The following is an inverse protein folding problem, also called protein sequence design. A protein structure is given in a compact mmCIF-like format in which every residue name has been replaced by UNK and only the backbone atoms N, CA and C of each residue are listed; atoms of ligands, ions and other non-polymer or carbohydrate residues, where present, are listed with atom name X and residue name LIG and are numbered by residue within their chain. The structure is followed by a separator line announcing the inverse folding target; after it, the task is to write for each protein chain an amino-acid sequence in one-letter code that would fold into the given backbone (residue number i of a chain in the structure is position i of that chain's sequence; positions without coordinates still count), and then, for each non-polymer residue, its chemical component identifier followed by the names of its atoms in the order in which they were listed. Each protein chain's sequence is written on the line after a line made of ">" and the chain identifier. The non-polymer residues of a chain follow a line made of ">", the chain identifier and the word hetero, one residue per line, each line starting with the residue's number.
data_IF_360670838254
#
_entry.id   IF_360670838254
#
_cell.length_a   1.000
_cell.length_b   1.000
_cell.length_c   1.000
_cell.angle_alpha   90.00
_cell.angle_beta   90.00
_cell.angle_gamma   90.00
#
_symmetry.space_group_name_H-M   'P 1'
#
loop_
_entity.id
_entity.type
_entity.pdbx_description
1 polymer ?
#
# COMPACT_ATOMS: atom_id res chain seq x y z
N UNK A 1 2.93 10.87 -18.24
CA UNK A 1 2.28 11.10 -16.89
C UNK A 1 2.36 11.74 -15.49
N UNK A 2 1.57 12.14 -14.65
CA UNK A 2 1.93 12.96 -13.71
C UNK A 2 1.28 11.85 -12.60
N UNK A 3 2.63 11.76 -11.22
CA UNK A 3 2.07 10.85 -10.56
C UNK A 3 2.56 11.25 -9.28
N UNK A 4 1.69 11.01 -8.35
CA UNK A 4 1.31 11.56 -7.15
C UNK A 4 1.92 10.18 -5.84
N UNK A 5 2.95 10.45 -5.09
CA UNK A 5 3.25 9.99 -4.12
C UNK A 5 2.14 10.65 -2.99
N UNK A 6 1.04 9.63 -1.92
CA UNK A 6 1.10 9.71 -0.62
C UNK A 6 1.72 8.80 0.63
N UNK A 7 2.14 9.68 1.19
CA UNK A 7 3.05 9.66 2.46
C UNK A 7 2.26 9.74 3.74
N UNK A 8 2.47 8.80 4.92
CA UNK A 8 1.87 10.05 5.85
C UNK A 8 0.63 9.70 6.35
N UNK A 9 0.27 8.74 6.08
CA UNK A 9 -1.23 8.41 6.12
C UNK A 9 -1.55 7.95 7.70
N UNK A 10 -0.73 7.69 8.35
CA UNK A 10 -0.57 6.98 9.68
C UNK A 10 0.60 7.77 10.08
N UNK A 11 0.65 8.79 10.54
CA UNK A 11 2.08 9.51 11.29
C UNK A 11 3.14 9.07 11.60
N UNK A 12 3.36 8.28 12.21
CA UNK A 12 4.41 7.29 12.25
C UNK A 12 5.22 6.39 11.57
N UNK A 13 4.72 5.82 10.41
CA UNK A 13 4.95 6.05 9.14
C UNK A 13 5.97 6.49 7.90
N UNK A 14 7.03 7.09 9.01
CA UNK A 14 8.03 7.92 8.22
C UNK A 14 8.47 7.94 6.85
N UNK A 15 8.82 6.93 6.32
CA UNK A 15 9.12 6.27 5.10
C UNK A 15 8.80 6.85 3.80
N UNK A 16 7.56 7.32 3.67
CA UNK A 16 6.63 8.13 2.97
C UNK A 16 7.37 9.21 2.71
N UNK A 17 7.53 10.24 3.82
CA UNK A 17 7.87 11.27 3.84
C UNK A 17 9.04 10.86 3.09
N UNK A 18 10.17 10.97 3.50
CA UNK A 18 11.90 10.60 2.62
C UNK A 18 11.30 10.15 0.78
N UNK A 19 10.76 9.41 0.58
CA UNK A 19 10.08 8.89 -0.35
C UNK A 19 9.70 10.42 -1.03
N UNK A 20 8.98 11.01 -0.91
CA UNK A 20 8.53 12.44 -1.42
C UNK A 20 9.49 12.73 -1.49
N UNK A 21 10.33 13.17 -0.62
CA UNK A 21 11.57 14.45 -0.60
C UNK A 21 12.51 13.54 -1.68
N UNK A 22 12.73 11.93 -1.77
CA UNK A 22 13.64 11.40 -2.92
C UNK A 22 12.98 11.99 -3.85
N UNK A 23 12.02 11.86 -4.63
CA UNK A 23 10.86 11.81 -5.91
C UNK A 23 11.07 13.29 -6.73
N UNK A 24 10.39 13.99 -5.07
CA UNK A 24 10.64 15.64 -5.94
C UNK A 24 11.83 16.90 -6.14
N UNK A 25 12.67 15.67 -5.82
CA UNK A 25 13.86 16.41 -6.49
C UNK A 25 14.47 15.68 -7.69
N UNK A 26 14.02 14.77 -8.01
CA UNK A 26 14.95 13.73 -8.79
C UNK A 26 14.01 14.01 -10.33
N UNK A 27 12.27 13.95 -10.06
CA UNK A 27 11.39 13.68 -11.40
C UNK A 27 10.55 14.95 -11.23
N UNK A 28 10.46 16.19 -12.38
CA UNK A 28 9.86 17.07 -12.38
C UNK A 28 8.24 17.08 -12.47
N UNK A 29 7.60 15.46 -13.13
CA UNK A 29 6.23 15.35 -13.22
C UNK A 29 5.79 14.24 -11.99
N UNK A 30 6.46 14.53 -10.73
CA UNK A 30 6.35 13.48 -9.66
C UNK A 30 5.80 14.46 -8.42
N UNK A 31 4.73 14.44 -8.13
CA UNK A 31 4.35 15.32 -6.59
C UNK A 31 4.08 14.82 -5.68
N UNK A 32 4.44 15.33 -4.13
CA UNK A 32 4.06 14.71 -3.40
C UNK A 32 3.27 15.09 -2.04
N UNK A 33 2.26 14.48 -1.31
CA UNK A 33 1.75 15.05 -0.10
C UNK A 33 1.72 14.38 1.13
N UNK A 34 2.35 14.55 2.35
CA UNK A 34 2.29 14.31 3.72
C UNK A 34 0.55 14.19 3.66
N UNK A 35 -0.12 13.06 3.94
CA UNK A 35 -1.32 13.30 3.92
C UNK A 35 -1.89 13.45 4.85
N UNK A 36 -1.08 12.94 6.47
CA UNK A 36 -1.94 13.37 8.20
C UNK A 36 -0.71 14.33 8.64
N UNK A 37 -0.42 15.36 8.27
CA UNK A 37 0.50 16.18 8.85
C UNK A 37 0.29 16.46 10.04
N UNK A 38 -0.41 16.31 10.67
CA UNK A 38 -1.11 16.27 12.41
C UNK A 38 -0.65 15.27 12.52
N UNK A 39 -0.94 13.99 12.60
CA UNK A 39 -0.41 12.91 13.18
C UNK A 39 1.27 12.72 12.85
N UNK A 40 1.61 12.76 12.27
CA UNK A 40 2.94 13.27 11.79
C UNK A 40 4.17 14.02 13.03
N UNK A 41 3.44 15.10 13.08
CA UNK A 41 3.71 16.09 13.54
C UNK A 41 3.74 15.00 15.43
N UNK A 42 3.09 14.65 15.55
CA UNK A 42 2.80 13.82 16.94
C UNK A 42 3.76 12.87 17.21
N UNK A 43 4.19 12.21 15.77
CA UNK A 43 4.50 11.10 15.72
C UNK A 43 3.87 9.68 16.34
N UNK A 44 2.46 10.18 15.78
CA UNK A 44 1.37 8.77 16.06
C UNK A 44 0.56 8.00 15.32
N UNK A 45 0.04 6.88 15.38
CA UNK A 45 -0.53 6.54 13.65
C UNK A 45 -2.05 7.52 13.50
N UNK A 46 -2.84 7.76 14.15
CA UNK A 46 -3.34 9.08 13.73
C UNK A 46 -3.82 9.51 14.95
N UNK A 47 -4.68 10.89 15.10
CA UNK A 47 -5.29 11.75 15.79
C UNK A 47 -6.31 11.42 16.49
N UNK A 48 -7.64 11.45 15.46
CA UNK A 48 -8.61 11.00 15.81
C UNK A 48 -9.54 9.46 15.61
N UNK A 49 -8.91 9.40 13.78
CA UNK A 49 -9.72 8.45 13.03
C UNK A 49 -8.71 7.31 12.32
N UNK A 50 -8.33 6.42 12.20
CA UNK A 50 -7.52 5.86 11.09
C UNK A 50 -8.10 6.49 9.51
N UNK A 51 -6.90 6.98 9.10
CA UNK A 51 -7.15 7.70 7.60
C UNK A 51 -7.27 7.08 6.25
N UNK A 52 -6.49 5.83 6.94
CA UNK A 52 -7.18 4.45 5.95
C UNK A 52 -7.62 3.71 5.68
N UNK A 53 -9.36 4.17 6.66
CA UNK A 53 -10.59 3.85 6.86
C UNK A 53 -11.38 5.30 6.37
N UNK A 54 -11.13 6.30 6.01
CA UNK A 54 -11.72 7.54 6.55
C UNK A 54 -12.29 8.61 4.74
N UNK A 55 -11.64 7.49 3.62
CA UNK A 55 -11.83 7.83 2.36
C UNK A 55 -13.47 7.42 2.11
N UNK A 56 -14.37 8.49 1.44
CA UNK A 56 -15.61 8.45 1.29
C UNK A 56 -16.46 8.00 2.26
N UNK A 57 -16.07 8.06 3.87
CA UNK A 57 -17.11 8.73 4.63
C UNK A 57 -18.28 9.06 4.56
N UNK A 58 -19.40 8.45 4.84
CA UNK A 58 -20.81 9.12 4.72
C UNK A 58 -20.82 10.75 5.05
N UNK A 59 -20.40 10.95 6.07
CA UNK A 59 -20.50 12.53 6.69
C UNK A 59 -19.01 12.72 7.56
N UNK A 60 -18.86 13.78 6.77
CA UNK A 60 -17.07 14.25 7.34
C UNK A 60 -17.23 14.77 9.28
N UNK A 61 -16.83 14.19 10.00
CA UNK A 61 -16.81 14.23 11.42
C UNK A 61 -15.61 14.38 12.08
N UNK A 62 -14.39 13.61 11.83
CA UNK A 62 -13.09 13.76 11.99
C UNK A 62 -12.04 14.39 11.36
N UNK A 63 -11.31 14.60 11.77
CA UNK A 63 -9.81 15.67 11.00
C UNK A 63 -9.26 14.36 10.03
N UNK A 64 -9.27 13.51 10.01
CA UNK A 64 -8.50 12.36 9.26
C UNK A 64 -9.81 12.24 8.29
N UNK A 65 -11.10 12.11 8.22
CA UNK A 65 -11.92 11.82 7.61
C UNK A 65 -11.93 13.48 6.38
N UNK A 66 -11.98 14.51 7.08
CA UNK A 66 -11.50 15.78 6.57
C UNK A 66 -10.09 15.79 5.43
N UNK A 67 -9.15 14.95 5.68
CA UNK A 67 -8.08 15.03 5.35
C UNK A 67 -8.05 13.98 3.40
N UNK A 68 -8.84 13.22 4.31
CA UNK A 68 -9.05 11.95 3.36
C UNK A 68 -9.88 12.36 2.05
N UNK A 69 -10.50 13.30 2.52
CA UNK A 69 -11.52 14.03 1.09
C UNK A 69 -10.44 15.47 0.70
N UNK A 70 -9.36 16.17 0.96
CA UNK A 70 -8.62 16.62 0.42
C UNK A 70 -7.27 15.45 -0.34
N UNK A 71 -7.19 14.79 0.27
CA UNK A 71 -6.39 13.98 -0.74
C UNK A 71 -6.60 13.16 -1.37
N UNK A 72 -7.85 13.05 -1.48
CA UNK A 72 -8.87 12.44 -2.68
C UNK A 72 -9.34 12.89 -3.61
N UNK A 73 -9.52 14.66 -3.42
CA UNK A 73 -9.44 15.43 -4.40
C UNK A 73 -8.44 15.79 -4.87
N UNK A 74 -6.76 15.76 -4.43
CA UNK A 74 -5.83 16.11 -4.74
C UNK A 74 -5.74 14.84 -6.04
N UNK A 75 -6.35 13.87 -6.00
CA UNK A 75 -5.42 12.86 -6.39
C UNK A 75 -5.96 13.20 -7.71
N UNK A 76 -7.36 12.91 -8.05
CA UNK A 76 -7.89 13.48 -8.96
C UNK A 76 -6.86 14.23 -10.71
N UNK A 77 -6.05 14.86 -10.18
CA UNK A 77 -5.39 15.66 -10.67
C UNK A 77 -4.27 15.25 -11.53
N UNK A 78 -3.88 13.79 -11.05
CA UNK A 78 -2.66 12.93 -11.72
C UNK A 78 -3.28 11.38 -11.52
N UNK A 79 -1.89 11.06 -13.00
CA UNK A 79 -2.64 10.14 -13.87
C UNK A 79 -2.48 8.07 -13.11
N UNK A 80 -1.93 8.40 -12.10
CA UNK A 80 -1.67 7.45 -11.57
C UNK A 80 -0.88 8.00 -9.55
N UNK A 81 -0.99 6.93 -8.58
CA UNK A 81 -1.18 7.13 -7.08
C UNK A 81 -0.04 6.17 -6.71
N UNK A 82 0.62 6.56 -5.76
CA UNK A 82 1.68 5.55 -5.18
C UNK A 82 1.23 5.62 -3.71
N UNK A 83 0.71 4.86 -3.34
CA UNK A 83 0.46 5.26 -1.22
C UNK A 83 1.72 4.67 -1.03
N UNK A 84 2.33 4.69 0.20
CA UNK A 84 3.78 4.17 0.74
C UNK A 84 3.41 4.20 2.42
N UNK A 85 3.25 2.70 2.43
CA UNK A 85 3.14 2.55 3.89
C UNK A 85 4.29 1.89 4.82
N UNK A 86 4.36 1.45 5.75
CA UNK A 86 5.44 0.51 6.17
C UNK A 86 4.79 -0.21 7.26
N UNK A 87 5.23 -1.88 7.66
CA UNK A 87 4.73 -2.58 8.53
C UNK A 87 5.77 -3.10 9.51
N UNK A 88 5.67 -3.52 10.35
CA UNK A 88 6.08 -4.33 11.45
C UNK A 88 6.55 -6.28 10.79
N UNK A 89 5.48 -6.18 9.83
CA UNK A 89 5.08 -7.49 9.71
C UNK A 89 6.48 -8.28 9.10
N UNK A 90 7.08 -9.51 9.27
CA UNK A 90 8.17 -10.52 8.70
C UNK A 90 7.99 -10.74 7.07
N UNK A 91 8.40 -9.62 6.56
CA UNK A 91 8.25 -9.59 5.15
C UNK A 91 9.13 -8.12 4.29
N UNK A 92 9.93 -8.61 3.70
CA UNK A 92 10.91 -7.33 2.98
C UNK A 92 9.67 -6.02 2.48
N UNK A 93 9.32 -6.39 1.87
CA UNK A 93 8.11 -5.33 0.42
C UNK A 93 7.11 -6.36 -0.06
N UNK A 94 5.65 -5.98 -0.24
CA UNK A 94 4.65 -6.17 -0.95
C UNK A 94 3.83 -5.52 -1.56
N UNK A 95 3.62 -5.17 -2.97
CA UNK A 95 2.60 -4.10 -3.27
C UNK A 95 1.44 -4.38 -3.28
N UNK A 96 0.34 -3.59 -2.77
CA UNK A 96 -1.14 -4.21 -2.17
C UNK A 96 -1.97 -3.13 -3.08
N UNK A 97 -2.78 -4.31 -3.81
CA UNK A 97 -3.87 -3.49 -5.06
C UNK A 97 -5.52 -3.48 -4.66
N UNK A 98 -6.36 -2.43 -4.82
CA UNK A 98 -7.98 -2.75 -4.75
C UNK A 98 -8.17 -3.21 -6.08
N UNK A 99 -7.70 -2.45 -6.93
CA UNK A 99 -8.18 -3.31 -8.12
C UNK A 99 -6.84 -3.81 -9.52
N UNK A 100 -7.42 -4.71 -10.54
CA UNK A 100 -6.02 -5.14 -11.55
C UNK A 100 -7.05 -4.72 -12.53
N UNK A 101 -5.80 -3.19 -13.37
CA UNK A 101 -6.39 -2.55 -14.73
C UNK A 101 -5.16 -2.33 -15.22
N UNK A 102 -5.16 -2.14 -16.56
CA UNK A 102 -4.01 -1.69 -16.95
C UNK A 102 -2.89 -1.12 -16.78
N UNK A 103 -3.04 0.15 -16.11
CA UNK A 103 -2.26 0.96 -15.26
C UNK A 103 -1.61 0.41 -14.04
N UNK A 104 -2.51 -0.19 -13.50
CA UNK A 104 -1.66 -0.73 -12.08
C UNK A 104 -1.17 -2.02 -12.64
N UNK A 105 -1.16 -2.96 -13.81
CA UNK A 105 -0.76 -3.73 -14.35
C UNK A 105 0.62 -3.64 -14.87
N UNK A 106 0.70 -2.52 -15.40
CA UNK A 106 2.07 -1.48 -16.12
C UNK A 106 2.85 -1.32 -14.92
N UNK A 107 2.28 -0.77 -13.38
CA UNK A 107 3.04 -0.19 -12.58
C UNK A 107 3.63 -1.98 -11.95
N UNK A 108 2.70 -2.49 -11.77
CA UNK A 108 3.50 -3.94 -11.11
C UNK A 108 4.43 -4.93 -11.99
N UNK A 109 4.46 -4.19 -13.01
CA UNK A 109 5.45 -4.71 -14.01
C UNK A 109 7.08 -4.84 -13.84
N UNK A 110 7.05 -2.95 -13.36
CA UNK A 110 8.21 -2.62 -12.83
C UNK A 110 8.91 -3.08 -11.23
N UNK A 111 8.07 -3.30 -10.55
CA UNK A 111 8.18 -4.32 -9.40
C UNK A 111 9.14 -5.83 -9.84
N UNK A 112 10.05 -5.54 -8.41
CA UNK A 112 10.65 -6.83 -8.37
C UNK A 112 9.98 -8.01 -8.19
N UNK A 113 9.15 -8.52 -6.88
CA UNK A 113 8.22 -8.99 -6.51
C UNK A 113 7.72 -10.08 -7.48
N UNK A 114 7.49 -11.00 -6.99
CA UNK A 114 6.40 -11.58 -8.19
C UNK A 114 5.12 -11.85 -7.12
N UNK A 115 5.00 -11.59 -5.56
CA UNK A 115 3.74 -11.57 -5.02
C UNK A 115 2.85 -10.26 -5.00
N UNK A 116 2.02 -10.07 -5.44
CA UNK A 116 1.07 -8.97 -4.87
C UNK A 116 -0.34 -9.38 -4.22
N UNK A 117 -0.96 -8.49 -3.65
CA UNK A 117 -1.82 -8.64 -2.46
C UNK A 117 -2.87 -7.80 -2.78
N UNK A 118 -4.10 -8.29 -3.25
CA UNK A 118 -5.04 -7.80 -4.04
C UNK A 118 -6.37 -7.70 -2.70
N UNK A 119 -7.07 -6.85 -2.09
CA UNK A 119 -7.64 -6.63 -0.91
C UNK A 119 -9.13 -6.54 -1.82
N UNK A 120 -9.73 -7.54 -1.35
CA UNK A 120 -11.41 -8.05 -1.75
C UNK A 120 -12.28 -7.58 -0.78
N UNK A 121 -12.20 -6.81 0.71
CA UNK A 121 -12.63 -6.03 1.28
C UNK A 121 -13.81 -5.18 0.84
N UNK A 122 -15.11 -4.81 1.50
CA UNK A 122 -16.19 -4.46 1.25
C UNK A 122 -15.76 -2.87 1.74
N UNK A 123 -14.79 -3.02 2.85
CA UNK A 123 -14.67 -1.86 3.70
C UNK A 123 -13.07 -1.01 2.83
N UNK A 124 -12.75 -1.52 1.88
CA UNK A 124 -11.39 -1.13 1.00
C UNK A 124 -11.51 0.11 0.36
N UNK A 125 -13.28 -0.14 0.07
CA UNK A 125 -13.50 1.33 -0.79
C UNK A 125 -12.90 2.77 0.22
N UNK A 126 -12.76 2.70 1.42
CA UNK A 126 -12.77 3.42 2.71
C UNK A 126 -11.50 3.88 2.53
N UNK A 127 -10.17 2.83 1.69
CA UNK A 127 -9.28 2.98 1.76
C UNK A 127 -8.98 4.14 0.83
N UNK A 128 -7.08 5.01 0.51
CA UNK A 128 -7.30 5.52 -0.63
C UNK A 128 -7.05 4.46 -2.11
N UNK A 129 -6.43 3.45 -1.59
CA UNK A 129 -6.15 2.54 -3.31
C UNK A 129 -7.71 1.87 -3.55
N UNK A 130 -8.39 1.45 -2.63
CA UNK A 130 -9.98 1.44 -3.17
C UNK A 130 -10.99 2.67 -3.17
N UNK A 131 -10.01 3.91 -3.40
CA UNK A 131 -11.14 5.07 -4.02
C UNK A 131 -10.33 5.78 -5.14
N UNK A 132 -9.25 5.24 -5.57
CA UNK A 132 -8.47 6.18 -6.48
C UNK A 132 -8.48 4.83 -7.61
N UNK A 133 -8.78 4.95 -8.77
CA UNK A 133 -8.74 3.23 -10.07
C UNK A 133 -7.57 2.98 -10.22
N UNK A 134 -6.25 4.23 -10.39
CA UNK A 134 -5.37 4.54 -11.22
C UNK A 134 -4.05 4.37 -9.70
N UNK A 135 -4.41 3.13 -8.82
CA UNK A 135 -3.60 3.45 -7.74
C UNK A 135 -2.74 2.02 -7.07
N UNK A 136 -1.41 2.05 -6.16
CA UNK A 136 -1.38 0.62 -5.34
C UNK A 136 -0.97 1.56 -4.36
N UNK A 137 -0.79 0.42 -3.06
CA UNK A 137 -0.09 0.67 -1.80
C UNK A 137 1.32 0.03 -2.29
N UNK A 138 2.16 0.14 -1.60
CA UNK A 138 3.27 -0.04 -1.56
C UNK A 138 3.66 -0.06 0.11
N UNK A 139 3.96 -1.55 0.58
CA UNK A 139 4.04 -1.55 2.08
C UNK A 139 4.98 -2.86 1.94
N UNK A 140 6.19 -2.23 3.10
CA UNK A 140 7.67 -2.04 2.86
C UNK A 140 7.55 -2.34 4.74
N UNK A 141 8.79 -3.64 5.09
CA UNK A 141 9.20 -3.90 6.37
C UNK A 141 10.04 -2.81 6.94
N UNK A 142 9.63 -2.00 8.22
CA UNK A 142 9.91 -0.51 8.92
C UNK A 142 11.84 -0.88 8.79
N UNK A 143 12.19 -1.92 8.93
CA UNK A 143 14.14 -2.10 8.75
C UNK A 143 14.31 -2.20 7.00
N UNK A 144 13.93 -2.65 6.39
CA UNK A 144 13.91 -2.54 4.75
C UNK A 144 13.56 -1.47 4.14
N UNK A 145 12.77 -0.58 4.86
CA UNK A 145 12.68 0.52 4.43
C UNK A 145 13.65 1.63 4.61
N UNK A 146 15.13 1.07 5.50
CA UNK A 146 16.06 2.02 5.73
C UNK A 146 17.06 1.93 4.86
N UNK A 147 16.75 0.48 3.88
CA UNK A 147 17.62 0.13 2.88
C UNK A 147 17.51 0.74 1.53
N UNK A 148 19.01 0.76 1.21
CA UNK A 148 18.75 1.84 -0.17
C UNK A 148 17.67 1.04 -1.07
N UNK A 149 17.72 -0.12 -1.13
CA UNK A 149 17.09 -1.01 -2.11
C UNK A 149 15.92 -0.38 -1.79
N UNK A 150 14.87 -0.28 -0.86
CA UNK A 150 13.75 0.45 -0.45
C UNK A 150 13.71 1.94 -1.92
N UNK A 151 14.46 2.74 -1.61
CA UNK A 151 14.50 3.56 -2.40
C UNK A 151 14.60 3.32 -3.58
N UNK A 152 15.55 2.94 -4.32
CA UNK A 152 15.82 1.25 -5.43
C UNK A 152 14.02 0.70 -6.11
N UNK A 153 13.47 0.47 -5.32
CA UNK A 153 12.61 0.06 -5.86
C UNK A 153 11.44 0.96 -6.17
N UNK A 154 11.54 2.38 -5.31
CA UNK A 154 10.69 3.13 -5.51
C UNK A 154 11.02 4.17 -7.01
N UNK A 155 12.45 4.56 -7.32
CA UNK A 155 12.81 4.53 -8.68
C UNK A 155 12.33 4.11 -9.59
N UNK A 156 12.77 2.42 -9.84
CA UNK A 156 12.07 1.77 -10.84
C UNK A 156 10.82 1.81 -11.45
N UNK A 157 10.12 1.81 -10.03
CA UNK A 157 8.49 1.91 -10.63
C UNK A 157 8.47 3.30 -10.66
N UNK A 158 8.74 4.04 -10.79
CA UNK A 158 8.47 5.97 -11.07
C UNK A 158 9.55 6.15 -12.41
N UNK A 159 10.40 5.46 -12.88
CA UNK A 159 11.16 5.74 -14.30
C UNK A 159 10.36 5.08 -14.95
N UNK A 160 9.78 3.45 -14.57
CA UNK A 160 9.51 2.69 -15.49
C UNK A 160 8.00 3.71 -16.50
N UNK A 161 7.01 3.96 -15.14
CA UNK A 161 5.80 4.62 -15.09
C UNK A 161 6.10 5.93 -15.81
N UNK A 162 7.17 6.47 -15.72
CA UNK A 162 7.67 7.89 -16.65
C UNK A 162 7.86 7.40 -18.39
N UNK A 163 8.40 6.42 -18.00
CA UNK A 163 8.60 5.75 -19.76
C UNK A 163 7.36 5.07 -20.46
N UNK A 164 7.94 5.07 -21.85
CA UNK A 164 6.50 4.33 -22.59
C UNK A 164 6.68 2.66 -22.27
N UNK A 165 5.43 1.61 -22.56
CA UNK A 165 5.40 0.71 -22.49
C UNK A 165 5.57 -0.25 -21.36
N UNK A 166 5.65 -1.70 -20.92
CA UNK A 166 5.73 -2.39 -19.82
C UNK A 166 7.30 -2.79 -19.28
N UNK A 167 7.22 -3.04 -18.09
CA UNK A 167 8.89 -3.48 -17.53
C UNK A 167 8.76 -5.03 -18.65
N UNK A 168 9.96 -5.36 -17.73
CA UNK A 168 10.49 -6.87 -17.74
C UNK A 168 9.09 -7.38 -17.85
N UNK A 169 8.95 -8.84 -18.94
CA UNK A 169 7.89 -9.81 -18.70
C UNK A 169 7.96 -10.38 -17.04
N UNK A 170 7.08 -10.77 -16.46
CA UNK A 170 7.14 -11.22 -15.25
C UNK A 170 5.76 -11.86 -14.43
N UNK A 171 5.88 -13.18 -14.21
CA UNK A 171 4.76 -13.52 -14.19
C UNK A 171 4.35 -13.15 -12.11
N UNK A 172 3.28 -12.39 -11.90
CA UNK A 172 2.25 -12.46 -10.77
C UNK A 172 1.97 -13.34 -10.01
N UNK A 173 2.06 -13.41 -8.86
CA UNK A 173 1.06 -14.22 -7.94
C UNK A 173 0.10 -13.26 -7.26
N UNK A 174 -1.17 -13.15 -7.67
CA UNK A 174 -1.76 -12.35 -6.94
C UNK A 174 -2.83 -13.26 -6.07
N UNK A 175 -2.42 -12.72 -4.35
CA UNK A 175 -3.21 -13.09 -3.41
C UNK A 175 -4.51 -12.49 -3.39
N UNK A 176 -5.47 -13.05 -3.59
CA UNK A 176 -6.98 -12.77 -2.70
C UNK A 176 -7.12 -12.78 -1.85
N UNK A 177 -7.38 -11.51 -0.76
CA UNK A 177 -7.58 -11.29 0.77
C UNK A 177 -8.88 -11.25 0.53
N UNK A 178 -9.29 -12.15 1.40
CA UNK A 178 -11.30 -11.71 1.80
C UNK A 178 -11.70 -12.30 3.40
N UNK A 179 -10.67 -12.23 3.88
CA UNK A 179 -10.62 -12.56 4.97
C UNK A 179 -9.90 -11.97 5.99
N UNK A 180 -10.64 -11.78 7.45
CA UNK A 180 -9.12 -11.38 8.65
C UNK A 180 -8.68 -12.55 8.86
N UNK A 181 -7.52 -12.46 10.03
CA UNK A 181 -7.38 -14.02 10.45
C UNK A 181 -7.66 -12.69 12.01
N UNK A 182 -8.34 -13.56 12.88
CA UNK A 182 -8.46 -12.83 14.25
C UNK A 182 -7.60 -13.28 15.34
N UNK A 183 -7.56 -12.05 15.92
CA UNK A 183 -6.51 -12.08 17.20
C UNK A 183 -6.57 -13.18 18.48
N UNK A 184 -7.53 -14.14 18.09
CA UNK A 184 -7.58 -15.14 19.01
C UNK A 184 -6.82 -16.62 18.23
N UNK A 185 -6.96 -16.66 16.76
CA UNK A 185 -5.66 -17.15 15.87
C UNK A 185 -4.80 -17.28 16.62
N UNK A 186 -3.73 -18.80 16.77
CA UNK A 186 -2.70 -18.76 16.56
C UNK A 186 -1.59 -18.78 15.58
N UNK A 187 -1.17 -17.67 15.51
CA UNK A 187 0.46 -17.60 13.98
C UNK A 187 1.55 -17.92 14.23
N UNK A 188 2.07 -18.31 15.58
CA UNK A 188 3.45 -18.81 15.90
C UNK A 188 3.46 -19.89 14.58
N UNK A 189 4.96 -19.50 13.92
CA UNK A 189 5.39 -20.26 13.32
C UNK A 189 4.60 -20.49 11.58
N UNK A 190 3.24 -19.25 11.60
CA UNK A 190 3.41 -19.08 10.32
C UNK A 190 3.94 -18.20 9.34
N UNK A 191 3.67 -17.91 8.08
CA UNK A 191 4.57 -17.07 6.89
C UNK A 191 4.06 -16.58 6.54
N UNK A 192 3.84 -14.90 6.12
CA UNK A 192 3.32 -14.65 5.66
C UNK A 192 3.56 -15.46 3.74
N UNK A 193 2.62 -14.92 3.05
CA UNK A 193 2.40 -15.52 1.76
C UNK A 193 2.49 -16.82 1.45
N UNK A 194 2.50 -17.88 2.46
CA UNK A 194 2.67 -19.49 2.36
C UNK A 194 1.39 -19.82 2.83
N UNK A 195 0.96 -20.85 1.91
CA UNK A 195 -0.60 -21.60 2.45
C UNK A 195 0.06 -21.99 3.94
N UNK A 196 -1.21 -22.14 5.21
CA UNK A 196 -1.05 -22.78 6.12
C UNK A 196 -2.33 -23.35 6.49
N UNK A 197 -2.06 -24.65 6.57
CA UNK A 197 -3.04 -25.66 6.73
C UNK A 197 -3.98 -25.38 8.18
N UNK A 198 -2.83 -24.30 8.97
CA UNK A 198 -3.65 -24.41 10.27
C UNK A 198 -4.64 -22.86 10.15
N UNK A 199 -4.28 -22.46 10.09
CA UNK A 199 -5.38 -20.72 9.55
C UNK A 199 -6.29 -21.53 8.30
N UNK A 200 -5.99 -22.30 7.30
CA UNK A 200 -6.89 -22.55 6.19
C UNK A 200 -6.50 -21.23 5.21
N UNK A 201 -5.43 -20.72 5.35
CA UNK A 201 -5.13 -19.46 3.86
C UNK A 201 -3.99 -19.44 3.79
N UNK A 202 -3.90 -18.35 3.01
CA UNK A 202 -2.40 -18.02 3.06
C UNK A 202 -2.24 -16.79 3.55
N UNK A 203 -1.78 -16.79 5.33
CA UNK A 203 -1.32 -15.56 5.66
C UNK A 203 -0.64 -14.30 4.94
N UNK A 204 -1.78 -12.83 5.44
CA UNK A 204 -0.97 -11.83 4.79
C UNK A 204 -0.64 -10.53 6.22
N UNK A 205 0.40 -10.17 6.29
CA UNK A 205 0.73 -9.32 7.06
C UNK A 205 0.49 -9.84 8.45
N UNK A 206 0.89 -10.90 8.58
CA UNK A 206 0.80 -11.36 10.09
C UNK A 206 1.94 -10.81 11.17
N UNK A 207 2.48 -10.54 12.10
CA UNK A 207 3.28 -9.89 12.50
C UNK A 207 3.31 -8.55 12.74
N UNK A 208 2.30 -7.50 12.22
CA UNK A 208 1.81 -6.09 12.33
C UNK A 208 1.85 -5.86 14.01
N UNK A 209 2.55 -4.89 14.61
CA UNK A 209 1.90 -4.68 16.02
C UNK A 209 0.88 -3.91 15.92
N UNK A 210 0.68 -3.18 15.02
CA UNK A 210 -0.39 -1.77 15.41
C UNK A 210 -1.50 -2.22 14.70
N UNK A 211 -2.35 -3.78 14.60
CA UNK A 211 -3.22 -4.20 14.39
C UNK A 211 -3.50 -4.39 15.39
N UNK A 212 -5.24 -3.83 15.39
CA UNK A 212 -6.43 -3.53 16.89
C UNK A 212 -7.54 -4.47 16.73
N UNK A 213 -7.66 -5.90 17.36
CA UNK A 213 -8.79 -6.83 17.11
C UNK A 213 -8.73 -7.87 15.99
N UNK A 214 -7.06 -7.77 15.48
CA UNK A 214 -7.07 -8.98 14.57
C UNK A 214 -5.17 -8.82 14.25
N UNK A 215 -4.97 -10.59 13.70
CA UNK A 215 -3.37 -10.83 13.84
C UNK A 215 -2.73 -10.78 12.43
N UNK A 216 -4.36 -10.57 11.28
CA UNK A 216 -3.60 -9.94 9.94
C UNK A 216 -4.65 -10.28 9.05
N UNK A 217 -4.26 -10.57 7.65
CA UNK A 217 -5.84 -11.02 6.65
C UNK A 217 -5.36 -12.48 6.35
N UNK A 218 -6.28 -13.20 5.18
CA UNK A 218 -6.20 -14.22 4.98
C UNK A 218 -6.68 -14.20 3.49
N UNK A 219 -5.53 -14.87 2.39
CA UNK A 219 -5.90 -15.26 1.31
C UNK A 219 -6.52 -16.44 1.15
N UNK A 220 -7.74 -16.69 0.23
CA UNK A 220 -8.12 -18.26 -0.04
C UNK A 220 -7.98 -18.49 -1.10
N UNK A 221 -7.65 -17.96 -1.92
CA UNK A 221 -7.10 -18.58 -3.57
C UNK A 221 -6.00 -17.78 -3.93
N UNK A 222 -5.16 -17.58 -5.28
CA UNK A 222 -3.94 -17.32 -5.76
C UNK A 222 -4.34 -17.75 -7.10
N UNK A 223 -4.15 -16.11 -8.15
CA UNK A 223 -4.02 -16.02 -9.42
C UNK A 223 -3.03 -15.70 -9.55
N UNK A 224 -2.37 -16.38 -11.45
CA UNK A 224 -1.28 -15.66 -11.80
C UNK A 224 -1.64 -15.31 -13.02
N UNK A 225 -0.95 -14.30 -12.91
CA UNK A 225 -1.37 -13.13 -14.30
C UNK A 225 0.22 -13.19 -15.42
N UNK A 226 0.07 -12.75 -16.33
CA UNK A 226 1.39 -12.84 -16.98
C UNK A 226 1.47 -10.61 -17.42
N UNK A 227 2.45 -10.17 -17.05
CA UNK A 227 2.63 -8.76 -17.27
C UNK A 227 3.75 -8.98 -18.11
N UNK A 228 3.82 -7.98 -19.17
CA UNK A 228 4.71 -7.56 -20.11
C UNK A 228 4.26 -7.86 -21.35
#
# INVERSE_FOLDING_TARGET
>A
MKILIVGVQHGNEIFGAKVIDHCKQKYQSVDGVIANPRAHKENVRFCETDMNRSYNAPSISSYEEKRAAEVLELSKRYDFVIDIHTTTADMDFVPIIADYNHVVARALSFLPNEEVVKMEFPTVKNSLIGSVQNSLSLEFNEDFAESDKALEIIDDLVVGMLSEGFGEYRSKTIYHTSEIISDKADISGEKNLVYSDKLGCYPILIGEKHYVGYSGFGAKSVSRVSIG
#
